data_IF_670879475842
#
_entry.id   IF_670879475842
#
_cell.length_a   1.000
_cell.length_b   1.000
_cell.length_c   1.000
_cell.angle_alpha   90.00
_cell.angle_beta   90.00
_cell.angle_gamma   90.00
#
_symmetry.space_group_name_H-M   'P 1'
#
loop_
_entity.id
_entity.type
_entity.pdbx_description
1 polymer ?
#
# COMPACT_ATOMS: atom_id res chain seq x y z
N UNK A 1 34.24 -0.98 7.97
CA UNK A 1 33.01 -1.29 8.67
C UNK A 1 32.60 -1.02 9.83
N UNK A 2 32.28 0.52 9.63
CA UNK A 2 31.82 1.22 11.20
C UNK A 2 31.09 2.90 10.54
N UNK A 3 30.20 2.83 9.95
CA UNK A 3 29.49 4.32 9.60
C UNK A 3 27.91 4.18 8.94
N UNK A 4 27.44 3.07 9.52
CA UNK A 4 26.23 2.77 9.41
C UNK A 4 25.22 3.03 10.41
N UNK A 5 25.62 3.20 11.69
CA UNK A 5 25.20 3.18 12.83
C UNK A 5 24.40 4.59 13.66
N UNK A 6 24.50 5.86 12.71
CA UNK A 6 24.24 7.14 13.25
C UNK A 6 23.01 7.69 12.82
N UNK A 7 22.09 7.22 12.28
CA UNK A 7 20.92 7.96 11.48
C UNK A 7 19.70 7.39 11.48
N UNK A 8 19.30 6.67 13.18
CA UNK A 8 18.05 6.14 13.43
C UNK A 8 17.79 6.82 14.76
N UNK A 9 18.47 7.66 15.07
CA UNK A 9 18.35 8.47 16.72
C UNK A 9 17.47 9.96 16.37
N UNK A 10 16.71 10.46 15.55
CA UNK A 10 16.47 12.03 15.15
C UNK A 10 14.63 12.06 15.06
N UNK A 11 14.09 11.14 15.00
CA UNK A 11 12.60 11.28 14.16
C UNK A 11 11.56 10.65 15.43
N UNK A 12 11.91 11.07 17.00
CA UNK A 12 10.58 10.47 17.76
C UNK A 12 10.65 11.78 18.42
N UNK A 13 10.66 12.93 18.05
CA UNK A 13 10.08 13.80 19.14
C UNK A 13 9.38 15.13 18.58
N UNK A 14 8.05 14.65 17.70
CA UNK A 14 7.42 16.15 17.33
C UNK A 14 5.76 15.50 17.08
N UNK A 15 5.27 14.49 17.43
CA UNK A 15 3.95 13.83 17.93
C UNK A 15 3.31 14.37 19.45
N UNK A 16 3.12 15.51 20.09
CA UNK A 16 3.10 16.39 21.32
C UNK A 16 2.64 17.40 21.52
N UNK A 17 1.72 18.05 20.65
CA UNK A 17 1.28 19.46 20.65
C UNK A 17 0.38 19.88 20.05
N UNK A 18 -0.83 19.82 19.70
CA UNK A 18 -2.11 20.47 19.27
C UNK A 18 -3.23 19.60 20.31
N UNK A 19 -3.50 19.72 21.58
CA UNK A 19 -4.54 20.04 22.19
C UNK A 19 -4.52 21.25 22.59
N UNK A 20 -5.99 22.14 22.62
CA UNK A 20 -6.33 23.00 23.06
C UNK A 20 -6.60 24.26 22.56
N UNK A 21 -8.09 24.62 22.41
CA UNK A 21 -9.00 25.95 21.85
C UNK A 21 -9.32 25.69 21.26
N UNK A 22 -10.92 25.72 20.77
CA UNK A 22 -11.48 27.19 21.17
C UNK A 22 -13.10 26.51 21.17
N UNK A 23 -13.93 26.92 22.56
CA UNK A 23 -15.12 26.80 22.22
C UNK A 23 -15.89 27.85 21.71
N UNK A 24 -16.19 27.90 20.37
CA UNK A 24 -16.66 28.62 19.20
C UNK A 24 -17.89 27.49 18.44
N UNK A 25 -19.50 27.66 18.95
CA UNK A 25 -20.28 26.67 18.64
C UNK A 25 -20.64 27.02 17.08
N UNK A 26 -19.37 26.81 15.83
CA UNK A 26 -19.42 25.94 14.82
C UNK A 26 -19.56 24.17 14.67
N UNK A 27 -20.52 23.83 13.97
CA UNK A 27 -20.49 22.27 13.90
C UNK A 27 -19.42 22.06 12.67
N UNK A 28 -18.28 21.65 13.62
CA UNK A 28 -17.32 21.03 13.53
C UNK A 28 -17.76 20.11 12.03
N UNK A 29 -16.84 20.19 11.06
CA UNK A 29 -16.49 19.22 9.66
C UNK A 29 -16.39 18.01 10.53
N UNK A 30 -17.16 17.21 9.77
CA UNK A 30 -16.71 15.74 10.63
C UNK A 30 -14.75 15.53 10.01
N UNK A 31 -14.38 15.02 11.06
CA UNK A 31 -12.45 15.11 10.48
C UNK A 31 -12.78 13.55 10.05
N UNK A 32 -12.08 13.27 8.79
CA UNK A 32 -11.70 12.64 8.09
C UNK A 32 -10.93 11.18 9.06
N UNK A 33 -10.85 10.39 8.92
CA UNK A 33 -10.32 8.91 9.61
C UNK A 33 -9.54 8.78 8.73
N UNK A 34 -7.94 8.27 9.99
CA UNK A 34 -6.96 7.86 9.09
C UNK A 34 -6.49 6.17 9.63
N UNK A 35 -6.62 5.50 8.73
CA UNK A 35 -6.14 4.16 9.23
C UNK A 35 -4.71 3.78 8.87
N UNK A 36 -3.78 2.74 9.76
CA UNK A 36 -2.60 2.59 9.51
C UNK A 36 -2.15 1.22 9.94
N UNK A 37 -1.95 0.16 8.61
CA UNK A 37 -1.83 -0.77 9.30
C UNK A 37 -0.10 -1.74 8.30
N UNK A 38 0.07 -2.57 8.84
CA UNK A 38 0.91 -3.27 7.61
C UNK A 38 0.45 -4.26 6.59
N UNK A 39 1.18 -4.52 5.33
CA UNK A 39 0.54 -5.28 4.80
C UNK A 39 1.45 -6.33 4.17
N UNK A 40 1.73 -7.31 5.14
CA UNK A 40 2.81 -8.06 5.15
C UNK A 40 2.93 -9.25 3.95
N UNK A 41 3.40 -8.58 2.90
CA UNK A 41 3.27 -9.26 1.87
C UNK A 41 4.50 -10.42 1.68
N UNK A 42 5.70 -9.97 2.83
CA UNK A 42 6.68 -11.04 2.83
C UNK A 42 6.25 -12.94 3.44
N UNK A 43 4.33 -12.57 3.77
CA UNK A 43 4.11 -13.77 4.25
C UNK A 43 2.85 -14.32 3.56
N UNK A 44 2.93 -12.98 1.99
CA UNK A 44 1.45 -13.52 1.38
C UNK A 44 1.99 -14.93 0.12
N UNK A 45 1.09 -14.54 -0.89
CA UNK A 45 1.10 -15.58 -1.78
C UNK A 45 1.28 -14.51 -2.97
N UNK A 46 1.77 -14.88 -3.99
CA UNK A 46 2.36 -13.60 -5.43
C UNK A 46 2.03 -14.97 -6.22
N UNK A 47 0.90 -14.82 -7.85
CA UNK A 47 0.59 -15.19 -8.63
C UNK A 47 1.34 -14.14 -9.80
N UNK A 48 2.05 -14.62 -11.00
CA UNK A 48 2.70 -13.58 -11.93
C UNK A 48 1.99 -14.39 -13.00
N UNK A 49 1.43 -13.85 -14.25
CA UNK A 49 0.92 -13.93 -15.31
C UNK A 49 1.22 -12.85 -16.29
N UNK A 50 2.02 -14.20 -17.34
CA UNK A 50 2.66 -13.40 -18.41
C UNK A 50 2.00 -13.08 -19.26
N UNK A 51 1.33 -12.10 -19.81
CA UNK A 51 0.47 -11.30 -20.76
C UNK A 51 1.47 -11.46 -22.33
N UNK A 52 0.89 -11.93 -23.69
CA UNK A 52 1.56 -11.60 -24.77
C UNK A 52 1.62 -10.30 -24.67
N UNK A 53 2.98 -9.95 -25.75
CA UNK A 53 3.95 -11.25 -26.01
C UNK A 53 4.80 -11.88 -25.24
N UNK A 54 4.92 -12.72 -24.99
CA UNK A 54 5.25 -13.55 -23.89
C UNK A 54 6.76 -13.15 -23.97
N UNK A 55 7.45 -12.82 -22.87
CA UNK A 55 8.99 -12.21 -22.76
C UNK A 55 9.72 -13.43 -22.73
N UNK A 56 10.68 -13.91 -24.17
CA UNK A 56 11.69 -15.16 -23.86
C UNK A 56 12.63 -15.67 -23.04
N UNK A 57 12.89 -14.25 -22.17
CA UNK A 57 13.99 -14.40 -21.29
C UNK A 57 13.32 -14.90 -19.42
N UNK A 58 12.45 -15.75 -19.61
CA UNK A 58 11.98 -16.11 -18.65
C UNK A 58 13.03 -17.16 -17.82
N UNK A 59 14.14 -16.93 -17.14
CA UNK A 59 14.48 -17.60 -16.02
C UNK A 59 14.99 -16.51 -14.55
N UNK A 60 13.99 -16.76 -14.02
CA UNK A 60 13.82 -15.91 -12.52
C UNK A 60 15.27 -15.95 -12.11
N UNK A 61 16.23 -17.18 -12.22
CA UNK A 61 17.22 -17.74 -11.47
C UNK A 61 18.16 -16.95 -11.93
N UNK A 62 17.76 -16.35 -13.21
CA UNK A 62 19.29 -15.85 -14.02
C UNK A 62 19.15 -13.97 -13.88
N UNK A 63 18.29 -13.72 -12.94
CA UNK A 63 18.04 -12.33 -12.51
C UNK A 63 17.61 -11.51 -14.14
N UNK A 64 17.26 -12.13 -15.09
CA UNK A 64 16.27 -11.42 -16.59
C UNK A 64 15.05 -11.60 -16.64
N UNK A 65 14.49 -11.07 -15.16
CA UNK A 65 13.10 -11.05 -15.44
C UNK A 65 12.68 -9.77 -15.96
N UNK A 66 11.95 -10.17 -17.65
CA UNK A 66 11.17 -9.20 -18.04
C UNK A 66 9.95 -8.45 -17.95
N UNK A 67 9.59 -7.52 -18.06
CA UNK A 67 7.91 -7.27 -17.99
C UNK A 67 7.30 -6.92 -19.01
N UNK A 68 6.36 -6.94 -19.56
CA UNK A 68 5.67 -6.23 -20.93
C UNK A 68 4.54 -5.64 -20.73
N UNK A 69 4.02 -5.17 -21.15
CA UNK A 69 2.77 -4.33 -21.03
C UNK A 69 1.61 -5.24 -21.05
N UNK A 70 0.35 -5.52 -19.87
CA UNK A 70 -0.50 -6.56 -19.95
C UNK A 70 0.15 -7.65 -19.17
N UNK A 71 1.76 -8.09 -18.44
CA UNK A 71 1.29 -8.61 -17.18
C UNK A 71 1.15 -8.27 -15.91
N UNK A 72 0.60 -9.15 -15.34
CA UNK A 72 -0.60 -9.03 -14.19
C UNK A 72 0.78 -9.71 -12.96
N UNK A 73 0.44 -9.22 -11.67
CA UNK A 73 0.98 -9.68 -10.54
C UNK A 73 -0.23 -9.55 -9.57
N UNK A 74 -0.52 -10.68 -9.20
CA UNK A 74 -1.20 -11.07 -8.17
C UNK A 74 -1.32 -11.39 -6.76
N UNK A 75 -1.32 -10.58 -5.64
CA UNK A 75 -1.00 -10.93 -4.33
C UNK A 75 -2.08 -11.07 -3.78
N UNK A 76 -1.71 -12.41 -2.41
CA UNK A 76 -2.75 -11.90 -0.90
C UNK A 76 -1.79 -12.05 0.14
N UNK A 77 -2.50 -11.01 0.69
CA UNK A 77 -1.33 -10.54 1.93
C UNK A 77 -2.07 -10.83 3.12
N UNK A 78 -1.43 -11.21 4.38
CA UNK A 78 -2.31 -10.65 5.51
C UNK A 78 -1.98 -9.18 6.33
N UNK A 79 -2.96 -8.70 6.43
CA UNK A 79 -3.24 -7.20 7.16
C UNK A 79 -2.78 -7.61 8.58
N UNK A 80 -1.88 -6.95 9.10
CA UNK A 80 -1.42 -6.91 10.76
C UNK A 80 -1.82 -5.41 11.14
N UNK A 81 -2.03 -5.17 12.77
CA UNK A 81 -2.21 -3.83 13.13
C UNK A 81 -0.96 -2.52 13.24
N UNK A 82 0.07 -3.64 13.28
CA UNK A 82 1.25 -3.51 13.02
C UNK A 82 2.03 -4.19 12.69
N UNK A 83 3.74 -3.59 12.70
CA UNK A 83 4.79 -4.98 12.26
C UNK A 83 4.82 -5.68 13.19
N UNK A 84 4.81 -7.03 13.03
CA UNK A 84 4.58 -8.23 13.86
C UNK A 84 3.28 -8.17 14.81
N UNK A 85 2.71 -7.41 14.74
CA UNK A 85 1.36 -7.06 15.12
C UNK A 85 0.17 -8.60 14.53
N UNK A 86 -0.89 -8.06 15.74
CA UNK A 86 -2.24 -9.28 15.12
C UNK A 86 -2.97 -9.10 13.86
N UNK A 87 -3.07 -10.27 13.42
CA UNK A 87 -3.49 -10.16 12.03
C UNK A 87 -5.05 -9.58 12.22
N UNK A 88 -5.51 -8.54 11.10
CA UNK A 88 -7.03 -7.72 11.35
C UNK A 88 -7.32 -8.07 9.94
N UNK A 89 -6.68 -8.57 9.21
CA UNK A 89 -7.39 -8.70 7.60
C UNK A 89 -6.52 -9.56 6.57
N UNK A 90 -6.98 -9.17 5.38
CA UNK A 90 -6.37 -10.14 4.30
C UNK A 90 -6.30 -9.29 3.28
N UNK A 91 -5.31 -8.37 2.48
CA UNK A 91 -5.44 -7.86 1.55
C UNK A 91 -5.19 -8.74 0.38
N UNK A 92 -5.92 -8.39 -1.07
CA UNK A 92 -6.41 -8.68 -2.56
C UNK A 92 -5.67 -7.53 -3.61
N UNK A 93 -4.54 -7.98 -3.83
CA UNK A 93 -3.74 -6.85 -5.27
C UNK A 93 -3.64 -7.37 -6.05
N UNK A 94 -4.09 -6.69 -7.42
CA UNK A 94 -3.90 -6.84 -8.70
C UNK A 94 -2.78 -5.87 -8.83
N UNK A 95 -1.75 -6.20 -9.79
CA UNK A 95 -0.99 -5.58 -10.48
C UNK A 95 -0.87 -5.47 -11.72
N UNK A 96 -1.21 -4.61 -12.75
CA UNK A 96 -0.66 -4.50 -13.98
C UNK A 96 0.35 -3.65 -14.98
N UNK A 97 1.26 -4.16 -15.35
CA UNK A 97 1.84 -3.49 -16.30
C UNK A 97 1.31 -2.63 -17.39
N UNK A 98 1.62 -1.33 -16.84
CA UNK A 98 0.61 -0.65 -18.08
C UNK A 98 2.25 0.24 -18.51
N UNK A 99 3.23 0.30 -18.87
CA UNK A 99 4.54 0.55 -19.25
C UNK A 99 6.12 0.38 -18.32
N UNK A 100 6.96 0.28 -18.93
CA UNK A 100 8.35 -0.13 -19.01
C UNK A 100 8.12 -1.68 -19.10
N UNK A 101 9.73 -2.38 -18.61
CA UNK A 101 9.93 -3.35 -19.14
C UNK A 101 10.47 -4.67 -17.41
N UNK A 102 11.06 -3.56 -16.92
CA UNK A 102 11.45 -4.13 -15.33
C UNK A 102 10.75 -3.09 -13.86
N UNK A 103 10.80 -3.84 -12.81
CA UNK A 103 10.61 -3.17 -12.03
C UNK A 103 11.13 -1.91 -11.52
N UNK A 104 12.12 -1.78 -11.98
CA UNK A 104 13.50 -0.52 -11.74
C UNK A 104 12.58 0.51 -12.12
N UNK A 105 11.28 0.40 -13.77
CA UNK A 105 11.13 1.59 -14.52
C UNK A 105 9.53 1.31 -15.39
N UNK A 106 9.13 0.47 -14.27
CA UNK A 106 7.84 -0.18 -14.50
C UNK A 106 6.49 0.74 -14.03
N UNK A 107 5.48 1.21 -14.63
CA UNK A 107 4.51 1.68 -14.47
C UNK A 107 3.23 1.01 -14.34
N UNK A 108 2.16 0.60 -13.15
CA UNK A 108 1.43 -0.17 -12.73
C UNK A 108 0.12 0.77 -12.15
N UNK A 109 -0.53 -0.10 -13.04
CA UNK A 109 -1.92 -0.07 -12.72
C UNK A 109 -1.92 -0.82 -11.72
N UNK A 110 -2.55 -0.68 -10.07
CA UNK A 110 -2.71 -1.22 -9.22
C UNK A 110 -4.49 -0.97 -8.35
N UNK A 111 -4.97 -2.49 -8.15
CA UNK A 111 -6.20 -2.63 -7.78
C UNK A 111 -6.00 -3.38 -6.61
N UNK A 112 -6.69 -2.69 -5.62
CA UNK A 112 -6.84 -3.46 -4.17
C UNK A 112 -7.82 -3.82 -3.10
N UNK A 113 -8.12 -4.52 -2.52
CA UNK A 113 -9.25 -5.06 -2.09
C UNK A 113 -9.09 -5.41 -0.42
N UNK A 114 -9.41 -4.55 0.59
CA UNK A 114 -8.11 -4.65 2.03
C UNK A 114 -9.64 -5.16 2.61
N UNK A 115 -9.72 -6.12 3.27
CA UNK A 115 -10.65 -6.69 4.18
C UNK A 115 -10.24 -7.05 4.90
N UNK A 116 -10.78 -6.60 6.02
CA UNK A 116 -10.68 -5.65 7.51
C UNK A 116 -12.12 -7.02 8.11
N UNK A 117 -12.13 -7.30 9.35
CA UNK A 117 -13.21 -7.84 10.04
C UNK A 117 -14.87 -7.08 10.39
N UNK A 118 -14.53 -5.72 10.52
CA UNK A 118 -15.65 -4.79 10.17
C UNK A 118 -16.04 -4.22 8.51
N UNK A 119 -15.31 -4.82 7.84
CA UNK A 119 -15.65 -4.00 6.28
C UNK A 119 -14.37 -4.41 5.33
N UNK A 120 -14.57 -4.17 4.51
CA UNK A 120 -13.99 -3.96 3.23
C UNK A 120 -13.49 -2.20 2.54
N UNK A 121 -12.29 -2.08 2.26
CA UNK A 121 -12.07 -0.78 1.42
C UNK A 121 -11.34 -1.22 0.45
N UNK A 122 -11.58 -0.42 -0.70
CA UNK A 122 -11.49 -0.25 -1.85
C UNK A 122 -10.51 0.51 -2.54
N UNK A 123 -9.20 0.10 -3.21
CA UNK A 123 -8.48 1.48 -3.61
C UNK A 123 -7.54 0.78 -5.43
N UNK A 124 -7.99 1.87 -5.65
CA UNK A 124 -6.97 1.73 -7.62
C UNK A 124 -6.46 3.02 -8.07
N UNK A 125 -5.24 2.99 -8.50
CA UNK A 125 -4.26 3.73 -9.01
C UNK A 125 -3.63 3.55 -10.41
N UNK A 126 -2.08 4.30 -10.28
CA UNK A 126 -0.89 4.08 -11.21
C UNK A 126 -0.01 4.92 -10.19
N UNK A 127 0.98 3.99 -10.34
CA UNK A 127 2.32 3.87 -9.45
C UNK A 127 3.75 3.33 -10.21
N UNK A 128 4.66 3.29 -9.04
CA UNK A 128 5.91 3.24 -9.74
C UNK A 128 6.28 2.16 -8.41
N UNK A 129 6.81 0.82 -8.69
CA UNK A 129 7.34 0.32 -7.63
C UNK A 129 8.43 0.61 -6.80
N UNK A 130 9.26 1.28 -8.13
CA UNK A 130 10.84 1.79 -8.02
C UNK A 130 10.40 3.12 -6.69
N UNK A 131 9.47 3.56 -6.42
CA UNK A 131 9.27 4.92 -5.52
C UNK A 131 9.14 4.13 -4.18
N UNK A 132 9.59 4.78 -3.04
CA UNK A 132 9.53 4.45 -1.76
C UNK A 132 8.30 4.27 -1.26
N UNK A 133 7.79 5.73 -1.86
CA UNK A 133 6.03 5.84 -1.24
C UNK A 133 5.15 6.03 -2.42
N UNK A 134 3.81 5.58 -2.71
CA UNK A 134 3.02 5.71 -3.46
C UNK A 134 1.64 6.67 -2.93
N UNK A 135 0.95 7.01 -3.62
CA UNK A 135 -0.27 7.35 -3.29
C UNK A 135 -1.29 6.90 -4.69
N UNK A 136 -2.45 6.30 -3.83
CA UNK A 136 -3.67 5.98 -5.11
C UNK A 136 -4.99 6.08 -4.32
N UNK A 137 -6.23 6.72 -4.96
CA UNK A 137 -7.23 6.97 -4.55
C UNK A 137 -7.88 5.61 -4.02
N UNK A 138 -8.48 5.97 -2.76
CA UNK A 138 -10.17 5.19 -2.01
C UNK A 138 -10.90 5.27 -2.73
N UNK A 139 -11.58 4.55 -3.72
CA UNK A 139 -13.06 4.44 -4.67
C UNK A 139 -14.30 3.84 -3.42
N UNK A 140 -14.39 2.67 -2.62
CA UNK A 140 -15.01 2.85 -1.48
C UNK A 140 -14.55 2.22 -0.72
N UNK A 141 -15.68 1.56 -0.31
CA UNK A 141 -16.01 0.38 0.99
C UNK A 141 -17.45 -0.19 1.36
N UNK A 142 -17.44 -1.33 2.12
CA UNK A 142 -18.54 -1.85 2.83
C UNK A 142 -18.59 -2.09 4.51
N UNK A 143 -19.36 -2.29 5.09
CA UNK A 143 -19.74 -2.53 7.09
C UNK A 143 -19.37 -1.13 6.79
N UNK A 144 -17.90 -0.91 7.85
CA UNK A 144 -17.91 -0.02 8.48
C UNK A 144 -17.30 1.28 7.64
N UNK A 145 -16.80 0.52 6.74
CA UNK A 145 -16.31 1.65 5.45
C UNK A 145 -17.34 2.08 4.30
N UNK A 146 -18.65 1.80 4.67
CA UNK A 146 -19.73 2.12 3.40
C UNK A 146 -19.29 3.27 3.26
N UNK A 147 -19.29 4.24 2.07
CA UNK A 147 -19.20 5.10 1.24
C UNK A 147 -17.89 5.46 1.14
N UNK A 148 -16.72 5.07 1.79
CA UNK A 148 -15.13 5.38 1.90
C UNK A 148 -14.85 6.05 0.65
N UNK A 149 -14.24 7.20 0.67
CA UNK A 149 -13.34 8.05 -0.03
C UNK A 149 -12.25 8.38 0.37
N UNK A 150 -10.99 8.58 -0.49
CA UNK A 150 -9.78 9.11 -0.18
C UNK A 150 -8.87 8.87 -0.88
N UNK A 151 -7.34 8.63 0.16
CA UNK A 151 -6.70 8.10 -0.70
C UNK A 151 -5.32 6.96 0.51
N UNK A 152 -4.86 6.33 -0.15
CA UNK A 152 -3.66 5.04 0.01
C UNK A 152 -2.79 5.79 0.19
N UNK A 153 -1.89 5.97 1.16
CA UNK A 153 -0.33 5.92 0.90
C UNK A 153 0.11 4.72 1.31
N UNK A 154 1.31 4.06 0.33
CA UNK A 154 1.51 2.96 0.64
C UNK A 154 3.15 3.49 0.49
N UNK A 155 4.14 2.52 2.03
CA UNK A 155 5.06 2.95 1.75
C UNK A 155 6.26 1.58 2.19
N UNK A 156 7.16 1.54 1.24
CA UNK A 156 7.46 -0.03 1.25
C UNK A 156 8.96 0.07 2.52
N UNK A 157 8.34 -1.05 3.16
CA UNK A 157 9.03 -1.83 4.74
C UNK A 157 9.94 -2.78 4.51
N UNK A 158 10.46 -3.07 5.38
CA UNK A 158 11.26 -4.60 5.37
C UNK A 158 10.29 -5.60 5.44
N UNK A 159 9.11 -5.71 5.67
CA UNK A 159 8.06 -6.88 5.77
C UNK A 159 7.21 -6.93 4.93
N UNK A 160 7.00 -5.55 3.87
CA UNK A 160 5.96 -5.61 3.11
C UNK A 160 5.48 -3.98 3.04
N UNK A 161 5.10 -3.76 3.26
CA UNK A 161 4.37 -2.30 3.17
C UNK A 161 3.84 -1.27 4.21
N UNK A 162 4.03 -0.62 4.49
CA UNK A 162 2.73 -0.03 5.64
C UNK A 162 1.76 1.24 4.91
N UNK A 163 0.89 0.91 5.01
CA UNK A 163 -0.25 1.34 4.18
C UNK A 163 -1.39 2.41 5.25
N UNK A 164 -1.33 3.24 4.82
CA UNK A 164 -2.24 4.36 5.56
C UNK A 164 -3.05 5.38 4.60
N UNK A 165 -4.12 4.67 5.02
CA UNK A 165 -6.01 5.20 4.75
C UNK A 165 -6.18 6.60 5.47
N UNK A 166 -6.09 7.22 4.65
CA UNK A 166 -6.82 9.08 4.70
C UNK A 166 -8.56 9.06 4.09
N UNK A 167 -9.23 8.64 4.88
CA UNK A 167 -10.34 8.53 4.65
C UNK A 167 -11.32 9.80 5.13
N UNK A 168 -11.82 10.38 3.67
CA UNK A 168 -12.98 11.99 3.96
C UNK A 168 -14.22 11.65 4.64
N UNK A 169 -14.71 12.33 5.43
CA UNK A 169 -15.92 12.71 5.62
C UNK A 169 -16.79 12.05 5.12
#
# INVERSE_FOLDING_TARGET
MKRLALLAAAVAAAIAACVVLAAAGGARAPSGRTLTFLDDTNHGTQAFVDSAPKSPARNPRAGRFRLSTGDTLDVRSPILDNEGGKRIGTAYSQFTVVKGNSFANAVFRGHGTFRLHDGQIVADGVFRIANATNTVAVLGGTGAYEGARGSLTFTEVEHGSEDTFHLLP
#
